data_IF_592368336137
#
_entry.id   IF_592368336137
#
_cell.length_a   1.000
_cell.length_b   1.000
_cell.length_c   1.000
_cell.angle_alpha   90.00
_cell.angle_beta   90.00
_cell.angle_gamma   90.00
#
_symmetry.space_group_name_H-M   'P 1'
#
loop_
_entity.id
_entity.type
_entity.pdbx_description
1 polymer ?
#
# COMPACT_ATOMS: atom_id res chain seq x y z
N UNK A 1 22.46 45.96 9.75
CA UNK A 1 21.26 46.57 10.01
C UNK A 1 21.03 47.80 9.04
N UNK A 2 21.95 48.44 8.27
CA UNK A 2 21.79 49.36 7.58
C UNK A 2 21.28 49.01 5.86
N UNK A 3 21.91 47.59 5.60
CA UNK A 3 21.67 46.87 4.58
C UNK A 3 20.17 46.54 4.57
N UNK A 4 19.43 45.68 5.68
CA UNK A 4 18.14 45.69 5.81
C UNK A 4 17.09 46.38 5.38
N UNK A 5 17.31 47.39 5.97
CA UNK A 5 16.70 49.27 5.89
C UNK A 5 16.68 49.88 4.01
N UNK A 6 17.92 49.09 3.70
CA UNK A 6 17.81 49.75 2.13
C UNK A 6 16.98 48.68 0.85
N UNK A 7 17.19 47.06 1.40
CA UNK A 7 16.86 46.30 0.98
C UNK A 7 15.03 46.48 0.80
N UNK A 8 14.20 47.30 1.70
CA UNK A 8 12.71 46.96 2.32
C UNK A 8 12.62 48.49 1.75
N UNK A 9 13.26 49.62 1.70
CA UNK A 9 13.12 50.58 0.93
C UNK A 9 13.01 50.69 -0.35
N UNK A 10 13.73 49.82 -1.16
CA UNK A 10 13.77 49.03 -2.56
C UNK A 10 12.40 48.18 -2.52
N UNK A 11 12.47 47.57 -2.30
CA UNK A 11 11.39 46.51 -2.39
C UNK A 11 9.99 47.11 -2.49
N UNK A 12 9.98 48.81 -1.51
CA UNK A 12 8.57 49.40 -1.42
C UNK A 12 8.31 50.18 -3.10
N UNK A 13 9.66 50.73 -3.36
CA UNK A 13 9.40 51.22 -4.42
C UNK A 13 9.07 50.53 -6.05
N UNK A 14 8.93 49.01 -6.42
CA UNK A 14 8.04 48.45 -7.04
C UNK A 14 7.24 47.65 -6.78
N UNK A 15 6.52 47.54 -6.16
CA UNK A 15 5.57 46.68 -5.01
C UNK A 15 4.98 45.81 -6.02
N UNK A 16 4.27 46.37 -7.37
CA UNK A 16 3.37 45.58 -8.10
C UNK A 16 4.85 43.99 -8.46
N UNK A 17 5.81 44.40 -8.89
CA UNK A 17 6.41 43.34 -9.40
C UNK A 17 7.55 42.45 -8.40
N UNK A 18 7.60 43.12 -7.04
CA UNK A 18 8.07 42.34 -5.70
C UNK A 18 6.86 41.12 -5.24
N UNK A 19 5.57 41.91 -5.41
CA UNK A 19 4.53 41.21 -5.21
C UNK A 19 4.34 40.41 -5.76
N UNK A 20 4.53 40.30 -6.50
CA UNK A 20 4.47 39.24 -8.19
C UNK A 20 5.43 38.34 -8.06
N UNK A 21 6.60 38.26 -7.85
CA UNK A 21 7.48 37.47 -7.76
C UNK A 21 7.53 37.03 -6.40
N UNK A 22 7.25 37.33 -5.76
CA UNK A 22 6.96 36.96 -4.16
C UNK A 22 6.06 35.53 -3.83
N UNK A 23 4.64 36.21 -4.60
CA UNK A 23 3.34 35.22 -5.12
C UNK A 23 3.82 33.99 -5.73
N UNK A 24 4.74 34.51 -6.86
CA UNK A 24 5.01 33.16 -7.74
C UNK A 24 6.47 32.03 -6.78
N UNK A 25 7.22 32.55 -6.04
CA UNK A 25 8.01 32.23 -5.89
C UNK A 25 7.10 30.97 -4.48
N UNK A 26 6.30 31.84 -3.55
CA UNK A 26 5.62 31.22 -2.88
C UNK A 26 4.56 29.86 -3.31
N UNK A 27 3.80 30.37 -4.44
CA UNK A 27 3.09 29.08 -5.14
C UNK A 27 4.09 27.97 -5.54
N UNK A 28 4.90 28.10 -6.21
CA UNK A 28 6.10 27.06 -6.51
C UNK A 28 7.01 26.35 -5.79
N UNK A 29 7.12 26.91 -4.35
CA UNK A 29 7.50 26.23 -3.20
C UNK A 29 6.67 25.67 -2.35
N UNK A 30 5.45 25.87 -2.76
CA UNK A 30 4.04 25.11 -1.87
C UNK A 30 3.83 24.14 -2.62
N UNK A 31 3.96 24.21 -4.07
CA UNK A 31 3.56 22.84 -5.09
C UNK A 31 4.47 21.62 -4.76
N UNK A 32 6.01 22.56 -5.11
CA UNK A 32 6.72 21.98 -4.94
C UNK A 32 6.76 21.04 -3.59
N UNK A 33 6.85 21.58 -2.02
CA UNK A 33 6.33 20.54 -1.29
C UNK A 33 5.67 19.59 -1.35
N UNK A 34 4.23 19.86 -1.65
CA UNK A 34 2.89 18.99 -1.74
C UNK A 34 3.55 17.77 -2.51
N UNK A 35 4.23 17.84 -3.63
CA UNK A 35 4.44 16.81 -4.83
C UNK A 35 5.65 16.17 -3.80
N UNK A 36 6.57 16.73 -3.52
CA UNK A 36 7.61 15.90 -2.98
C UNK A 36 7.06 15.24 -1.98
N UNK A 37 6.49 15.85 -0.92
CA UNK A 37 5.06 14.48 -0.22
C UNK A 37 4.33 13.65 -0.84
N UNK A 38 3.97 13.56 -1.89
CA UNK A 38 2.89 12.74 -2.13
C UNK A 38 4.31 11.63 -3.01
N UNK A 39 5.60 11.78 -3.71
CA UNK A 39 6.75 11.65 -4.18
C UNK A 39 6.92 10.33 -3.23
N UNK A 40 7.04 10.65 -1.96
CA UNK A 40 7.88 10.19 -0.64
C UNK A 40 6.70 9.32 -0.40
N UNK A 41 5.80 9.79 -0.01
CA UNK A 41 4.48 8.80 0.41
C UNK A 41 4.83 7.37 -0.58
N UNK A 42 4.64 7.57 -1.87
CA UNK A 42 4.76 6.69 -3.13
C UNK A 42 5.55 6.06 -3.06
N UNK A 43 7.03 6.22 -2.66
CA UNK A 43 8.51 5.71 -2.39
C UNK A 43 8.07 5.05 -1.11
N UNK A 44 7.53 5.32 0.00
CA UNK A 44 7.74 4.27 0.84
C UNK A 44 6.55 3.75 0.98
N UNK A 45 5.95 3.28 0.21
CA UNK A 45 4.48 2.23 0.48
C UNK A 45 5.19 0.89 1.22
N UNK A 46 4.05 0.53 2.03
CA UNK A 46 4.22 -0.48 2.93
C UNK A 46 5.62 -0.94 3.66
N UNK A 47 6.30 0.37 4.19
CA UNK A 47 7.47 0.69 4.97
C UNK A 47 6.96 0.22 6.55
N UNK A 48 6.08 -0.50 6.62
CA UNK A 48 5.32 -0.84 7.82
C UNK A 48 6.07 -2.78 7.85
N UNK A 49 6.10 -2.97 6.18
CA UNK A 49 6.34 -5.07 6.19
C UNK A 49 7.68 -4.93 6.87
N UNK A 50 7.69 -6.35 7.53
CA UNK A 50 8.54 -6.53 8.47
C UNK A 50 9.45 -7.33 6.84
N UNK A 51 10.75 -7.25 6.72
CA UNK A 51 11.85 -8.14 5.86
C UNK A 51 11.25 -7.62 4.71
N UNK A 52 10.72 -7.29 4.21
CA UNK A 52 9.82 -7.14 2.52
C UNK A 52 10.86 -7.43 1.47
N UNK A 53 11.90 -7.62 1.42
CA UNK A 53 13.18 -7.98 0.51
C UNK A 53 13.03 -9.88 0.31
N UNK A 54 13.20 -10.15 1.54
CA UNK A 54 12.82 -11.82 1.78
C UNK A 54 11.15 -12.43 1.91
N UNK A 55 10.56 -11.15 1.86
CA UNK A 55 9.15 -11.59 1.32
C UNK A 55 8.91 -11.50 -0.05
N UNK A 56 7.77 -12.71 -0.55
CA UNK A 56 7.96 -13.20 -1.99
C UNK A 56 6.31 -13.20 -2.00
N UNK A 57 5.61 -13.41 -3.60
CA UNK A 57 4.46 -13.53 -3.76
C UNK A 57 4.47 -13.81 -5.18
N UNK A 58 3.35 -14.94 -5.25
CA UNK A 58 3.29 -15.85 -6.43
C UNK A 58 2.28 -14.84 -6.91
N UNK A 59 2.73 -14.76 -8.56
CA UNK A 59 2.10 -14.77 -9.81
C UNK A 59 1.13 -15.32 -10.52
N UNK A 60 0.20 -15.54 -10.62
CA UNK A 60 -0.31 -17.05 -11.77
C UNK A 60 -0.75 -16.12 -12.83
N UNK A 61 -0.45 -15.97 -14.40
CA UNK A 61 -0.75 -15.95 -15.96
C UNK A 61 -1.82 -17.10 -16.28
N UNK A 62 -2.74 -16.54 -16.47
CA UNK A 62 -3.89 -17.86 -17.41
C UNK A 62 -4.10 -16.97 -18.49
N UNK A 63 -3.45 -17.61 -19.32
CA UNK A 63 -3.95 -16.93 -21.09
C UNK A 63 -3.54 -15.64 -21.47
N UNK A 64 -2.74 -15.39 -20.48
CA UNK A 64 -2.20 -13.92 -20.16
C UNK A 64 -3.00 -12.56 -19.61
N UNK A 65 -4.08 -13.56 -18.68
CA UNK A 65 -4.27 -12.78 -17.48
C UNK A 65 -3.37 -12.90 -15.83
N UNK A 66 -2.56 -12.16 -15.82
CA UNK A 66 -2.36 -12.11 -14.30
C UNK A 66 -2.92 -11.47 -13.03
N UNK A 67 -2.79 -12.63 -12.28
CA UNK A 67 -3.35 -12.34 -10.98
C UNK A 67 -2.72 -12.72 -9.68
N UNK A 68 -2.47 -11.70 -8.58
CA UNK A 68 -2.14 -12.63 -7.08
C UNK A 68 -2.14 -14.06 -7.20
N UNK A 69 -1.68 -15.08 -6.25
CA UNK A 69 -2.22 -16.24 -6.20
C UNK A 69 -1.25 -17.14 -5.15
N UNK A 70 -2.02 -18.42 -4.70
CA UNK A 70 -1.94 -19.12 -3.82
C UNK A 70 -1.19 -20.58 -4.32
N UNK A 71 0.04 -21.22 -4.15
CA UNK A 71 0.30 -22.32 -4.91
C UNK A 71 -0.10 -23.35 -4.25
N UNK A 72 -1.26 -23.48 -2.93
CA UNK A 72 -1.88 -24.18 -2.15
C UNK A 72 -3.10 -24.82 -2.72
N UNK A 73 -3.78 -23.90 -3.95
CA UNK A 73 -4.91 -24.35 -4.45
C UNK A 73 -4.44 -25.79 -5.32
N UNK A 74 -4.92 -26.60 -5.50
CA UNK A 74 -5.08 -28.22 -5.96
C UNK A 74 -5.65 -27.49 -7.83
N UNK A 75 -5.14 -27.18 -8.29
CA UNK A 75 -5.99 -26.30 -9.48
C UNK A 75 -5.03 -26.99 -10.63
N UNK A 76 -3.73 -27.16 -10.57
CA UNK A 76 -3.13 -28.11 -11.69
C UNK A 76 -2.44 -28.95 -10.96
N UNK A 77 -2.44 -30.30 -11.84
CA UNK A 77 -0.88 -31.34 -11.24
C UNK A 77 0.76 -30.67 -11.47
N UNK A 78 0.37 -29.35 -11.74
CA UNK A 78 2.14 -28.53 -11.94
C UNK A 78 2.17 -27.90 -11.01
N UNK A 79 1.55 -28.39 -9.34
CA UNK A 79 2.32 -27.72 -8.32
C UNK A 79 3.50 -28.59 -8.10
N UNK A 80 4.45 -28.52 -8.85
CA UNK A 80 5.78 -28.88 -8.42
C UNK A 80 6.66 -27.67 -7.52
N UNK A 81 6.59 -28.12 -6.36
CA UNK A 81 7.02 -26.93 -5.05
C UNK A 81 8.21 -26.13 -6.18
N UNK A 82 8.07 -25.23 -6.50
CA UNK A 82 9.09 -24.53 -6.79
C UNK A 82 10.20 -23.72 -6.15
N UNK A 83 9.76 -23.48 -4.97
CA UNK A 83 10.15 -23.13 -3.97
C UNK A 83 10.58 -24.13 -2.87
N UNK A 84 11.53 -25.11 -2.35
CA UNK A 84 12.23 -26.03 -1.93
C UNK A 84 11.72 -25.76 -0.13
N UNK A 85 10.36 -26.23 0.43
CA UNK A 85 10.23 -26.39 1.56
C UNK A 85 11.01 -25.91 2.93
N UNK A 86 12.21 -26.60 2.51
CA UNK A 86 13.09 -25.91 3.68
C UNK A 86 13.87 -24.68 3.47
N UNK A 87 13.41 -24.37 2.10
CA UNK A 87 14.08 -22.34 1.97
C UNK A 87 12.68 -21.75 2.61
N UNK A 88 11.95 -21.93 2.90
CA UNK A 88 10.14 -21.59 3.59
C UNK A 88 10.56 -21.10 5.07
N UNK A 89 10.85 -20.15 5.27
CA UNK A 89 10.52 -19.71 6.61
C UNK A 89 9.12 -20.02 7.35
N UNK A 90 8.48 -18.75 6.99
CA UNK A 90 6.87 -18.70 7.62
C UNK A 90 6.36 -18.26 6.23
N UNK A 91 4.85 -18.20 5.80
CA UNK A 91 3.81 -18.44 5.18
C UNK A 91 2.81 -17.52 6.01
N UNK A 92 2.20 -16.53 4.94
CA UNK A 92 0.81 -16.05 5.29
C UNK A 92 -0.28 -15.62 4.03
N UNK A 93 -1.27 -16.68 3.98
CA UNK A 93 -2.48 -16.64 3.41
C UNK A 93 -3.41 -14.97 3.38
N UNK A 94 -3.47 -14.35 2.08
CA UNK A 94 -4.50 -13.20 2.29
C UNK A 94 -6.22 -13.73 1.47
N UNK A 95 -6.85 -13.71 2.02
CA UNK A 95 -8.03 -13.76 1.20
C UNK A 95 -9.07 -12.52 1.22
N UNK A 96 -8.97 -11.71 -0.25
CA UNK A 96 -10.30 -10.55 0.34
C UNK A 96 -11.56 -10.86 0.45
N UNK A 97 -12.31 -10.45 0.86
CA UNK A 97 -13.50 -10.35 1.11
C UNK A 97 -13.73 -9.25 0.56
N UNK A 98 -14.72 -8.87 -0.68
CA UNK A 98 -15.59 -7.28 -0.98
C UNK A 98 -16.22 -7.15 0.17
N UNK A 99 -16.22 -5.60 -0.15
CA UNK A 99 -17.04 -4.79 1.02
C UNK A 99 -18.24 -5.46 1.11
N UNK A 100 -18.18 -6.08 2.62
CA UNK A 100 -19.24 -6.91 2.94
C UNK A 100 -19.66 -6.39 4.30
N UNK A 101 -21.19 -7.20 4.57
CA UNK A 101 -21.70 -6.22 5.68
C UNK A 101 -21.44 -7.65 7.07
N UNK A 102 -21.26 -6.59 7.86
CA UNK A 102 -20.72 -6.77 9.84
C UNK A 102 -22.03 -6.54 10.35
N UNK A 103 -22.92 -7.32 11.40
CA UNK A 103 -23.95 -6.95 11.77
C UNK A 103 -23.28 -6.66 13.09
N UNK A 104 -23.81 -5.61 13.45
CA UNK A 104 -23.50 -5.13 15.31
C UNK A 104 -25.13 -4.77 16.14
N UNK A 105 -25.67 -5.42 17.01
CA UNK A 105 -26.85 -5.00 17.17
C UNK A 105 -28.15 -5.13 16.26
N UNK A 106 -28.84 -4.09 16.47
CA UNK A 106 -29.88 -4.16 15.02
C UNK A 106 -29.22 -3.38 13.52
N UNK A 107 -27.98 -3.41 13.51
CA UNK A 107 -27.40 -2.62 12.89
C UNK A 107 -26.25 -3.16 11.82
N UNK A 108 -26.29 -2.91 10.00
CA UNK A 108 -25.62 -3.63 9.48
C UNK A 108 -24.65 -2.25 8.96
N UNK A 109 -23.20 -2.85 9.07
CA UNK A 109 -21.78 -1.85 8.42
C UNK A 109 -21.10 -2.72 7.22
N UNK A 110 -21.18 -1.88 6.54
CA UNK A 110 -20.87 -2.37 5.17
C UNK A 110 -18.54 -1.99 5.52
N UNK A 111 -18.34 -2.80 5.38
CA UNK A 111 -16.90 -2.89 5.63
C UNK A 111 -15.59 -3.76 4.47
N UNK A 112 -14.69 -3.32 4.26
CA UNK A 112 -13.89 -4.30 3.68
C UNK A 112 -13.29 -5.41 4.52
N UNK A 113 -13.70 -6.14 4.22
CA UNK A 113 -12.89 -7.39 5.76
C UNK A 113 -11.91 -8.41 4.64
N UNK A 114 -10.90 -8.55 5.53
CA UNK A 114 -9.74 -9.65 5.01
C UNK A 114 -9.60 -10.64 5.75
N UNK A 115 -9.45 -11.98 5.10
CA UNK A 115 -9.26 -13.27 5.75
C UNK A 115 -7.88 -13.34 6.07
N UNK A 116 -7.02 -13.07 7.26
CA UNK A 116 -5.90 -13.67 7.02
C UNK A 116 -4.94 -14.62 7.98
N UNK A 117 -3.87 -15.33 7.39
CA UNK A 117 -3.48 -16.02 8.73
C UNK A 117 -2.61 -15.78 10.01
N UNK A 118 -3.07 -16.31 11.13
CA UNK A 118 -2.51 -16.11 12.18
C UNK A 118 -1.06 -15.45 12.45
N UNK A 119 -0.18 -15.83 11.34
CA UNK A 119 1.09 -15.10 11.15
C UNK A 119 1.24 -13.86 10.51
N UNK A 120 -0.38 -13.23 10.22
CA UNK A 120 -0.01 -11.89 9.26
C UNK A 120 0.41 -10.46 10.15
N UNK A 121 0.47 -11.15 11.15
CA UNK A 121 1.31 -9.59 12.56
C UNK A 121 3.18 -9.74 12.07
N UNK A 122 3.27 -10.80 11.73
CA UNK A 122 4.67 -11.22 11.75
C UNK A 122 5.41 -10.82 10.03
N UNK A 123 4.36 -10.31 9.47
CA UNK A 123 4.84 -10.11 8.06
C UNK A 123 4.77 -7.89 8.33
N UNK A 124 3.21 -7.91 8.83
CA UNK A 124 3.25 -6.23 8.72
C UNK A 124 3.30 -5.80 10.46
N UNK A 125 3.49 -4.75 10.67
CA UNK A 125 3.66 -4.35 12.02
C UNK A 125 2.75 -3.02 11.59
N UNK A 126 1.27 -3.15 12.58
CA UNK A 126 0.25 -2.20 12.69
C UNK A 126 0.60 -1.47 14.23
N UNK A 127 0.11 -0.33 13.98
CA UNK A 127 0.12 -0.06 15.63
C UNK A 127 -1.14 -0.32 16.70
N UNK A 128 -1.07 -1.21 17.82
CA UNK A 128 -2.10 -1.74 18.62
C UNK A 128 -2.34 -0.37 19.67
N UNK A 129 -3.48 -0.34 19.71
CA UNK A 129 -4.88 0.74 20.11
C UNK A 129 -4.66 0.38 21.76
N UNK A 130 -5.40 -0.27 21.50
CA UNK A 130 -6.48 -1.43 22.63
C UNK A 130 -6.56 -2.91 22.05
N UNK A 131 -5.70 -3.89 23.26
CA UNK A 131 -6.32 -5.16 22.79
C UNK A 131 -4.79 -5.50 22.38
N UNK A 132 -5.19 -6.79 21.24
CA UNK A 132 -3.66 -7.95 21.39
C UNK A 132 -4.52 -7.89 19.27
N UNK A 133 -3.24 -7.63 18.69
CA UNK A 133 -3.42 -7.68 17.31
C UNK A 133 -3.19 -9.25 16.87
N UNK A 134 -3.89 -10.08 17.57
CA UNK A 134 -3.82 -11.47 17.36
C UNK A 134 -4.82 -12.20 16.64
N UNK A 135 -5.31 -12.90 15.91
CA UNK A 135 -6.01 -14.19 15.04
C UNK A 135 -5.87 -15.46 15.36
N UNK A 136 -5.60 -16.19 16.16
CA UNK A 136 -4.91 -17.33 16.64
C UNK A 136 -6.54 -18.31 16.74
N UNK A 137 -7.42 -17.99 17.08
CA UNK A 137 -9.05 -18.68 16.98
C UNK A 137 -9.38 -18.10 15.96
N UNK A 138 -10.78 -19.14 15.48
CA UNK A 138 -11.26 -18.88 14.39
C UNK A 138 -12.20 -17.61 14.29
N UNK A 139 -13.00 -17.33 15.43
CA UNK A 139 -13.42 -16.34 15.90
C UNK A 139 -12.86 -15.07 16.34
N UNK A 140 -11.37 -15.19 16.13
CA UNK A 140 -10.73 -13.78 16.44
C UNK A 140 -11.60 -12.97 15.23
N UNK A 141 -11.13 -11.44 15.81
CA UNK A 141 -10.75 -10.21 14.49
C UNK A 141 -9.85 -8.78 15.18
N UNK A 142 -10.02 -8.32 14.65
CA UNK A 142 -8.96 -7.21 14.53
C UNK A 142 -9.30 -6.08 13.87
N UNK A 143 -10.28 -4.80 14.21
CA UNK A 143 -10.83 -3.79 13.66
C UNK A 143 -9.78 -2.55 13.79
N UNK A 144 -10.03 -1.69 12.77
CA UNK A 144 -9.05 -0.56 12.93
C UNK A 144 -9.64 0.31 13.43
N UNK A 145 -9.30 1.89 13.66
CA UNK A 145 -9.35 2.80 14.73
C UNK A 145 -10.81 3.34 14.52
N UNK A 146 -11.24 3.48 13.02
CA UNK A 146 -11.88 4.30 12.10
C UNK A 146 -13.26 3.15 12.51
N UNK A 147 -13.11 2.38 12.11
CA UNK A 147 -14.60 1.58 12.61
C UNK A 147 -15.04 1.12 13.90
N UNK A 148 -13.56 0.73 14.35
CA UNK A 148 -13.81 0.62 15.75
C UNK A 148 -14.93 1.79 16.70
N UNK A 149 -14.54 2.92 16.60
CA UNK A 149 -15.63 4.31 16.40
C UNK A 149 -16.80 4.44 15.90
N UNK A 150 -16.78 3.57 14.76
CA UNK A 150 -18.26 3.65 13.44
C UNK A 150 -18.79 2.79 14.69
N UNK A 151 -18.49 1.17 15.04
CA UNK A 151 -19.46 0.22 15.66
C UNK A 151 -19.77 0.79 17.20
N UNK A 152 -19.00 1.09 17.87
CA UNK A 152 -18.98 1.17 19.34
C UNK A 152 -18.56 2.76 20.07
N UNK A 153 -18.41 3.26 18.78
CA UNK A 153 -18.85 5.06 19.27
C UNK A 153 -17.22 5.03 20.01
N UNK A 154 -17.29 5.65 21.72
CA UNK A 154 -16.50 6.17 22.58
C UNK A 154 -16.42 4.76 23.54
N UNK A 155 -16.96 3.43 23.30
CA UNK A 155 -16.91 2.53 24.21
C UNK A 155 -15.62 1.40 23.66
N UNK A 156 -15.55 0.66 24.85
CA UNK A 156 -13.95 -0.42 24.53
C UNK A 156 -14.41 -1.13 23.50
N UNK A 157 -14.08 -1.69 22.10
CA UNK A 157 -14.69 -2.90 21.49
C UNK A 157 -13.79 -4.05 21.89
N UNK A 158 -12.85 -4.02 22.53
CA UNK A 158 -12.04 -5.57 23.16
C UNK A 158 -13.45 -6.33 23.90
N UNK A 159 -13.28 -7.71 23.32
CA UNK A 159 -14.38 -8.44 23.92
C UNK A 159 -15.66 -8.43 23.02
N UNK A 160 -15.79 -7.52 22.82
CA UNK A 160 -17.53 -7.07 21.82
C UNK A 160 -17.44 -8.41 20.59
N UNK A 161 -18.76 -8.60 20.42
CA UNK A 161 -19.05 -9.76 19.54
C UNK A 161 -19.82 -8.99 18.42
N UNK A 162 -19.17 -9.10 17.30
CA UNK A 162 -20.03 -8.47 16.10
C UNK A 162 -20.42 -9.98 15.24
N UNK A 163 -21.40 -9.89 14.70
CA UNK A 163 -21.71 -11.38 13.59
C UNK A 163 -21.34 -11.25 12.05
N UNK A 164 -20.49 -11.94 11.66
CA UNK A 164 -20.11 -11.85 10.47
C UNK A 164 -20.29 -13.61 9.44
N UNK A 165 -21.36 -13.45 8.68
CA UNK A 165 -21.87 -14.24 8.23
C UNK A 165 -22.58 -15.41 8.83
N UNK A 166 -23.39 -15.26 9.86
CA UNK A 166 -23.97 -15.92 10.48
C UNK A 166 -23.28 -16.29 11.64
N UNK A 167 -21.80 -16.06 11.55
CA UNK A 167 -20.56 -16.76 12.81
C UNK A 167 -20.74 -15.35 13.85
N UNK A 168 -20.65 -15.59 14.99
CA UNK A 168 -20.14 -14.74 15.87
C UNK A 168 -18.38 -14.77 15.65
N UNK A 169 -18.34 -13.38 16.04
CA UNK A 169 -17.11 -12.91 15.92
C UNK A 169 -16.58 -12.33 16.86
N UNK A 170 -15.33 -12.55 17.43
CA UNK A 170 -14.66 -11.78 19.18
C UNK A 170 -13.99 -10.62 18.53
N UNK A 171 -13.80 -9.73 18.67
CA UNK A 171 -12.51 -8.43 18.61
C UNK A 171 -11.97 -8.44 19.85
N UNK A 172 -10.35 -8.54 19.36
CA UNK A 172 -9.11 -9.08 20.02
C UNK A 172 -8.70 -7.25 20.35
N UNK A 173 -8.68 -6.87 19.02
CA UNK A 173 -7.74 -5.65 19.34
C UNK A 173 -8.33 -4.60 18.24
N UNK A 174 -7.70 -3.46 18.35
CA UNK A 174 -8.06 -2.22 17.62
C UNK A 174 -6.68 -1.55 17.02
N UNK A 175 -6.06 -1.47 15.93
CA UNK A 175 -5.38 -1.14 15.41
C UNK A 175 -5.59 0.12 14.78
N UNK A 176 -4.35 0.88 14.48
CA UNK A 176 -4.13 2.20 13.85
C UNK A 176 -3.84 2.00 11.80
N UNK A 177 -3.49 2.68 11.63
CA UNK A 177 -3.18 2.72 10.46
C UNK A 177 -1.47 2.94 10.44
N UNK A 178 -0.63 2.34 9.81
CA UNK A 178 0.56 2.48 9.82
C UNK A 178 0.77 3.99 9.07
N UNK A 179 1.60 4.66 9.64
CA UNK A 179 2.21 6.01 9.41
C UNK A 179 3.01 6.07 8.24
N UNK A 180 2.46 5.18 6.71
CA UNK A 180 2.80 5.42 5.87
C UNK A 180 1.56 4.45 4.79
N UNK A 181 1.59 5.03 3.36
CA UNK A 181 0.80 4.15 2.41
C UNK A 181 1.02 2.84 2.41
N UNK A 182 -0.27 2.18 2.35
CA UNK A 182 -0.34 0.53 2.20
C UNK A 182 -0.65 0.19 1.16
N UNK A 183 -0.29 -0.67 0.67
CA UNK A 183 -0.96 -1.68 -0.71
C UNK A 183 -2.47 -2.68 -0.03
N UNK A 184 -2.61 -2.98 0.93
CA UNK A 184 -3.45 -3.73 1.53
C UNK A 184 -4.80 -2.41 1.98
N UNK A 185 -5.84 -2.78 1.81
CA UNK A 185 -6.50 -1.90 2.49
C UNK A 185 -7.87 -3.06 2.56
N UNK A 186 -8.31 -2.51 4.42
CA UNK A 186 -8.93 -3.60 5.37
C UNK A 186 -9.73 -2.77 6.30
N UNK A 187 -10.74 -2.90 7.02
CA UNK A 187 -11.40 -2.13 7.78
C UNK A 187 -11.65 -3.34 8.94
N UNK A 188 -11.80 -4.56 8.88
CA UNK A 188 -11.55 -5.80 9.53
C UNK A 188 -10.30 -6.88 9.14
N UNK A 189 -10.07 -7.37 9.92
CA UNK A 189 -8.94 -8.51 10.13
C UNK A 189 -10.22 -9.94 10.67
N UNK A 190 -9.68 -10.73 9.78
CA UNK A 190 -10.68 -11.95 10.63
C UNK A 190 -9.68 -12.73 9.92
N UNK A 191 -9.86 -14.46 10.93
CA UNK A 191 -9.17 -15.32 10.84
C UNK A 191 -9.21 -16.12 9.55
N UNK A 192 -8.43 -16.21 8.81
CA UNK A 192 -8.52 -17.30 7.70
C UNK A 192 -9.01 -18.58 7.83
N UNK A 193 -9.04 -18.94 9.03
CA UNK A 193 -10.03 -20.47 9.22
C UNK A 193 -11.59 -20.10 9.42
N UNK A 194 -12.15 -18.90 10.25
CA UNK A 194 -12.98 -18.85 10.06
C UNK A 194 -14.13 -18.86 8.59
N UNK A 195 -13.37 -18.95 7.37
CA UNK A 195 -14.03 -18.42 5.89
C UNK A 195 -13.42 -19.80 5.27
N UNK A 196 -12.51 -20.45 5.57
CA UNK A 196 -11.71 -21.61 4.95
C UNK A 196 -12.60 -22.52 4.07
N UNK A 197 -13.83 -23.00 4.38
CA UNK A 197 -14.99 -23.57 3.57
C UNK A 197 -15.40 -22.82 2.44
N UNK A 198 -14.69 -21.82 2.21
CA UNK A 198 -14.92 -20.36 0.69
C UNK A 198 -14.29 -20.53 -0.10
N UNK A 199 -14.43 -21.04 -1.56
CA UNK A 199 -13.55 -21.25 -2.13
C UNK A 199 -13.46 -20.09 -3.15
N UNK A 200 -12.74 -18.92 -2.58
CA UNK A 200 -12.31 -17.58 -3.29
C UNK A 200 -10.54 -17.90 -3.65
N UNK A 201 -10.29 -17.00 -4.19
CA UNK A 201 -9.08 -16.77 -5.14
C UNK A 201 -8.11 -16.37 -3.40
N UNK A 202 -7.04 -16.88 -3.04
CA UNK A 202 -5.96 -16.70 -1.95
C UNK A 202 -4.66 -16.13 -2.62
N UNK A 203 -4.23 -15.25 -1.66
CA UNK A 203 -2.86 -14.47 -2.42
C UNK A 203 -2.09 -15.52 -0.94
N UNK A 204 -0.82 -15.49 -1.14
CA UNK A 204 0.11 -16.58 -0.19
C UNK A 204 1.17 -15.92 -0.52
N UNK A 205 1.22 -15.11 0.59
CA UNK A 205 2.95 -14.37 1.34
C UNK A 205 3.65 -15.52 1.49
N UNK A 206 4.89 -15.52 1.41
CA UNK A 206 6.02 -16.29 1.73
C UNK A 206 7.29 -15.64 1.80
N UNK A 207 8.15 -15.58 3.53
CA UNK A 207 9.16 -15.72 3.84
C UNK A 207 10.20 -16.52 3.54
N UNK A 208 10.78 -16.09 2.50
CA UNK A 208 12.24 -16.98 2.06
C UNK A 208 13.48 -16.91 2.85
N UNK A 209 14.47 -18.15 2.98
CA UNK A 209 15.78 -17.72 3.83
C UNK A 209 16.25 -16.69 2.94
N UNK A 210 17.70 -16.13 3.14
CA UNK A 210 18.52 -15.39 2.51
C UNK A 210 19.17 -15.90 1.45
N UNK A 211 19.07 -15.50 0.62
CA UNK A 211 20.37 -16.45 -0.39
C UNK A 211 19.46 -17.25 -1.48
N UNK A 212 18.02 -17.14 -1.08
CA UNK A 212 16.97 -17.66 -2.39
C UNK A 212 16.88 -16.93 -3.84
N UNK A 213 17.17 -17.84 -4.83
CA UNK A 213 17.89 -17.07 -6.12
C UNK A 213 16.14 -16.68 -6.28
N UNK A 214 15.56 -15.52 -7.11
CA UNK A 214 14.17 -15.65 -7.60
C UNK A 214 14.57 -15.68 -8.90
N UNK A 215 15.75 -15.64 -9.89
CA UNK A 215 16.05 -15.92 -11.28
C UNK A 215 15.91 -17.28 -11.18
N UNK A 216 16.19 -17.60 -10.82
CA UNK A 216 16.72 -19.49 -10.63
C UNK A 216 15.13 -20.36 -11.05
N UNK A 217 14.40 -19.49 -9.90
CA UNK A 217 13.54 -20.16 -9.59
C UNK A 217 11.96 -19.35 -10.93
N UNK A 218 12.45 -18.39 -11.29
CA UNK A 218 11.43 -18.19 -12.42
C UNK A 218 12.14 -18.34 -13.60
N UNK A 219 12.86 -19.10 -13.61
CA UNK A 219 13.31 -19.87 -15.03
C UNK A 219 12.76 -21.28 -15.35
N UNK A 220 12.55 -21.69 -14.22
CA UNK A 220 11.64 -22.56 -14.19
C UNK A 220 9.80 -23.21 -14.21
N UNK A 221 9.85 -21.63 -13.14
CA UNK A 221 8.06 -21.49 -12.65
C UNK A 221 7.73 -20.62 -14.31
N UNK A 222 8.19 -19.93 -14.63
CA UNK A 222 7.68 -18.88 -15.74
C UNK A 222 7.42 -19.75 -17.42
N UNK A 223 7.05 -21.06 -17.17
CA UNK A 223 7.00 -21.61 -18.56
C UNK A 223 5.39 -21.98 -18.52
N UNK A 224 4.77 -21.88 -19.43
CA UNK A 224 3.06 -22.14 -19.94
C UNK A 224 3.54 -23.29 -20.06
N UNK A 225 2.42 -24.28 -19.05
CA UNK A 225 2.17 -25.39 -18.72
C UNK A 225 0.41 -25.34 -19.10
N UNK A 226 -0.11 -26.70 -19.45
CA UNK A 226 -1.58 -26.82 -19.94
C UNK A 226 -1.95 -27.30 -18.40
N UNK A 227 -2.99 -27.02 -18.09
CA UNK A 227 -4.07 -27.00 -16.96
C UNK A 227 -5.18 -28.89 -17.19
N UNK A 228 -5.45 -29.21 -16.67
CA UNK A 228 -6.30 -29.83 -16.57
C UNK A 228 -7.69 -29.48 -17.49
N UNK A 229 -7.53 -28.18 -17.91
CA UNK A 229 -8.55 -27.50 -18.05
C UNK A 229 -8.61 -26.97 -19.63
N UNK A 230 -7.18 -27.24 -20.12
CA UNK A 230 -6.54 -27.10 -21.22
C UNK A 230 -5.89 -25.32 -21.14
N UNK A 231 -6.22 -24.40 -20.31
CA UNK A 231 -5.39 -23.29 -20.12
C UNK A 231 -4.33 -23.50 -19.72
N UNK A 232 -3.51 -22.41 -20.91
CA UNK A 232 -1.91 -22.29 -20.41
C UNK A 232 -1.71 -21.46 -18.79
N UNK A 233 -1.29 -22.20 -18.01
CA UNK A 233 -0.71 -21.21 -16.74
C UNK A 233 0.57 -21.00 -16.66
N UNK A 234 1.01 -20.30 -16.04
CA UNK A 234 2.20 -19.84 -15.54
C UNK A 234 3.00 -19.14 -14.65
N UNK A 235 3.86 -19.61 -13.92
CA UNK A 235 3.94 -18.86 -12.32
C UNK A 235 4.86 -18.31 -13.08
N UNK A 236 4.89 -16.72 -11.49
CA UNK A 236 6.35 -15.83 -11.51
C UNK A 236 5.87 -15.06 -10.19
N UNK A 237 7.63 -15.72 -9.74
CA UNK A 237 7.76 -15.16 -8.07
C UNK A 237 8.25 -13.61 -8.20
N UNK A 238 7.63 -12.43 -7.53
CA UNK A 238 8.51 -11.30 -7.63
C UNK A 238 8.43 -10.62 -6.05
N UNK A 239 9.18 -10.27 -5.40
CA UNK A 239 9.23 -9.57 -4.30
C UNK A 239 8.55 -8.69 -3.56
N UNK A 240 7.86 -8.76 -2.65
CA UNK A 240 6.59 -7.92 -1.92
C UNK A 240 7.41 -6.57 -2.28
N UNK A 241 8.57 -5.79 -2.25
CA UNK A 241 8.41 -4.49 -2.22
C UNK A 241 8.14 -3.84 -4.15
N UNK A 242 8.07 -5.13 -4.86
CA UNK A 242 8.27 -4.85 -6.25
C UNK A 242 6.58 -4.99 -6.53
N UNK A 243 5.43 -5.67 -5.99
CA UNK A 243 4.64 -5.89 -5.84
C UNK A 243 3.50 -4.98 -5.98
N UNK A 244 3.76 -3.75 -5.77
CA UNK A 244 3.04 -2.51 -5.36
C UNK A 244 3.03 -2.19 -6.71
N UNK A 245 4.19 -1.72 -7.61
CA UNK A 245 4.24 -1.52 -8.79
C UNK A 245 4.20 -2.68 -10.29
N UNK A 246 3.69 -3.23 -9.74
CA UNK A 246 3.24 -4.63 -11.14
C UNK A 246 2.53 -3.98 -11.47
N UNK A 247 2.12 -3.30 -12.80
CA UNK A 247 1.04 -3.16 -13.74
C UNK A 247 0.68 -4.01 -14.57
N UNK A 248 1.16 -5.33 -14.68
CA UNK A 248 0.61 -6.58 -15.65
C UNK A 248 -0.33 -7.18 -14.68
N UNK A 249 -0.79 -6.71 -13.57
CA UNK A 249 -1.99 -7.52 -13.08
C UNK A 249 -3.08 -6.93 -13.59
N UNK A 250 -4.44 -8.15 -13.74
CA UNK A 250 -5.65 -7.19 -14.40
C UNK A 250 -6.19 -7.22 -13.26
N UNK A 251 -7.12 -6.04 -13.70
CA UNK A 251 -8.04 -5.22 -12.52
C UNK A 251 -9.41 -5.91 -12.68
N UNK A 252 -9.08 -6.97 -11.84
CA UNK A 252 -10.11 -7.71 -10.90
C UNK A 252 -11.16 -7.10 -9.88
N UNK A 253 -12.33 -7.03 -9.99
CA UNK A 253 -13.21 -6.24 -8.96
C UNK A 253 -13.09 -6.54 -7.35
N UNK A 254 -12.37 -8.34 -6.99
CA UNK A 254 -11.90 -8.93 -6.26
C UNK A 254 -10.74 -8.39 -5.32
N UNK A 255 -10.02 -8.24 -6.45
CA UNK A 255 -8.38 -7.38 -6.21
C UNK A 255 -8.09 -5.97 -5.71
N UNK A 256 -9.21 -5.24 -6.44
CA UNK A 256 -9.19 -3.50 -6.68
C UNK A 256 -9.79 -3.13 -5.24
N UNK A 257 -10.88 -4.24 -4.53
CA UNK A 257 -11.42 -3.50 -3.15
C UNK A 257 -10.35 -3.65 -2.40
N UNK A 258 -9.04 -4.23 -2.17
CA UNK A 258 -8.59 -4.44 -1.07
C UNK A 258 -7.53 -3.95 -1.48
N UNK A 259 -6.74 -3.84 -2.60
CA UNK A 259 -5.27 -3.71 -3.12
C UNK A 259 -5.47 -2.46 -3.87
N UNK A 260 -4.21 -1.29 -3.89
CA UNK A 260 -4.05 -0.41 -4.77
C UNK A 260 -2.54 -0.26 -4.98
N UNK A 261 -2.57 -0.51 -6.17
CA UNK A 261 -1.19 -0.38 -7.17
C UNK A 261 -0.59 1.13 -7.37
N UNK A 262 0.18 1.37 -7.63
CA UNK A 262 1.33 2.47 -8.23
C UNK A 262 1.22 2.26 -9.49
N UNK A 263 2.03 3.58 -9.93
CA UNK A 263 2.14 3.51 -11.75
C UNK A 263 3.43 4.48 -11.48
N UNK A 264 4.46 3.93 -11.76
CA UNK A 264 6.14 4.75 -12.21
C UNK A 264 5.53 5.91 -13.15
N UNK A 265 4.59 5.72 -14.49
CA UNK A 265 4.68 6.62 -15.37
C UNK A 265 4.40 8.54 -14.37
N UNK A 266 3.48 8.05 -13.52
CA UNK A 266 3.08 8.92 -13.04
C UNK A 266 3.65 9.48 -11.68
N UNK A 267 4.23 8.74 -11.38
CA UNK A 267 5.61 9.24 -10.65
C UNK A 267 6.89 9.78 -10.87
N UNK A 268 7.07 9.85 -12.37
CA UNK A 268 8.07 9.98 -13.35
C UNK A 268 6.97 11.35 -13.76
N UNK A 269 6.31 11.55 -14.06
CA UNK A 269 5.74 12.54 -14.96
C UNK A 269 5.56 14.04 -13.37
N UNK A 270 4.94 13.49 -12.01
CA UNK A 270 5.03 14.76 -11.15
C UNK A 270 6.37 14.80 -10.31
N UNK A 271 7.26 13.68 -10.61
CA UNK A 271 8.58 14.75 -10.52
C UNK A 271 9.52 15.73 -11.34
N UNK A 272 8.83 15.26 -12.51
CA UNK A 272 8.94 16.48 -13.95
C UNK A 272 8.87 17.63 -13.50
N UNK A 273 7.69 17.76 -12.93
CA UNK A 273 6.56 18.95 -13.06
C UNK A 273 7.44 19.43 -11.78
N UNK A 274 7.58 18.93 -10.66
CA UNK A 274 8.24 19.59 -9.22
C UNK A 274 9.40 19.86 -9.92
N UNK A 275 10.50 19.49 -10.76
CA UNK A 275 11.51 20.12 -11.00
C UNK A 275 11.15 20.83 -12.33
N UNK A 276 10.50 21.03 -12.87
CA UNK A 276 10.14 22.35 -13.93
C UNK A 276 9.42 23.38 -12.50
N UNK A 277 8.91 23.16 -11.82
CA UNK A 277 8.38 23.86 -11.03
C UNK A 277 9.36 24.84 -10.00
N UNK A 278 10.68 23.91 -9.43
CA UNK A 278 11.34 24.58 -9.06
C UNK A 278 12.57 25.32 -9.51
N UNK A 279 12.73 24.84 -10.95
CA UNK A 279 13.93 25.64 -11.70
C UNK A 279 12.80 27.53 -12.09
N UNK A 280 11.52 27.37 -12.29
CA UNK A 280 10.37 28.95 -12.55
C UNK A 280 11.07 29.48 -11.44
N UNK A 281 10.42 28.53 -9.77
CA UNK A 281 10.57 29.11 -8.69
C UNK A 281 12.32 30.16 -8.48
N UNK A 282 13.52 29.35 -8.92
CA UNK A 282 14.93 29.45 -9.24
C UNK A 282 15.34 31.05 -10.19
N UNK A 283 14.19 30.62 -11.24
CA UNK A 283 14.40 31.76 -12.12
C UNK A 283 13.71 32.78 -11.75
N UNK A 284 12.76 32.98 -11.21
CA UNK A 284 11.70 34.14 -10.76
C UNK A 284 12.81 35.04 -9.53
N UNK A 285 13.73 33.96 -8.75
CA UNK A 285 14.57 34.40 -7.74
C UNK A 285 15.53 35.57 -8.66
N UNK A 286 16.13 35.15 -10.00
CA UNK A 286 17.63 35.02 -10.15
C UNK A 286 16.99 36.42 -11.15
N UNK A 287 16.27 36.54 -12.02
CA UNK A 287 15.61 37.79 -12.22
C UNK A 287 14.93 38.75 -11.60
N UNK A 288 14.77 38.63 -10.44
CA UNK A 288 14.75 39.53 -9.46
C UNK A 288 16.17 40.15 -8.73
N UNK A 289 17.32 39.56 -8.43
CA UNK A 289 18.26 39.67 -8.47
C UNK A 289 18.72 40.60 -9.52
N UNK A 290 18.87 40.19 -10.48
CA UNK A 290 19.63 40.44 -11.99
C UNK A 290 18.58 42.28 -12.28
N UNK A 291 17.20 42.45 -12.26
CA UNK A 291 16.97 43.87 -12.32
C UNK A 291 17.66 44.75 -11.22
N UNK A 292 17.66 44.20 -10.18
CA UNK A 292 18.30 45.07 -8.62
C UNK A 292 19.54 45.43 -9.01
N UNK A 293 20.55 44.88 -9.92
CA UNK A 293 22.39 44.91 -10.39
C UNK A 293 21.83 45.78 -11.64
N UNK A 294 21.03 46.35 -12.34
CA UNK A 294 20.76 47.41 -13.32
C UNK A 294 20.04 48.71 -12.67
N UNK A 295 19.41 48.29 -11.54
CA UNK A 295 18.85 49.41 -11.52
C UNK A 295 20.02 50.17 -10.46
N UNK A 296 20.69 49.78 -9.93
CA UNK A 296 22.35 50.34 -9.19
C UNK A 296 23.28 50.99 -9.58
N UNK A 297 23.01 51.31 -10.73
CA UNK A 297 24.29 52.51 -11.76
C UNK A 297 23.36 53.95 -11.97
N UNK A 298 22.84 54.67 -10.89
CA UNK A 298 23.53 56.04 -11.40
C UNK A 298 23.31 56.37 -9.53
#
# INVERSE_FOLDING_TARGET
>A
MKTLKYAGRFLMRSKSYTIINLLGLAFSLACCIVLMRYIHRELTVDSHCIDPQHIIIPLRDIDGNIHPGSLEQGWSDTDSTYIPENKIVEQCRLQAQQRDNVKYENSNYAMNIMAVDSTFFHFFRYPVLTGEARLTAPDDAVITRQYARRLFGKENPVGKVVEYYGKDVIIRGVIDEPGCKTLLRFDMLVSYNLIKQWQRMDISLKRVLPGVDLDEINKVSNVFKKDKRGSSIRWKFIPWEDFYWENAIGHDADYDSIMQFGNHTHLYILSGVAILLLLVGICLLYTSDAADDLIGVD
#
